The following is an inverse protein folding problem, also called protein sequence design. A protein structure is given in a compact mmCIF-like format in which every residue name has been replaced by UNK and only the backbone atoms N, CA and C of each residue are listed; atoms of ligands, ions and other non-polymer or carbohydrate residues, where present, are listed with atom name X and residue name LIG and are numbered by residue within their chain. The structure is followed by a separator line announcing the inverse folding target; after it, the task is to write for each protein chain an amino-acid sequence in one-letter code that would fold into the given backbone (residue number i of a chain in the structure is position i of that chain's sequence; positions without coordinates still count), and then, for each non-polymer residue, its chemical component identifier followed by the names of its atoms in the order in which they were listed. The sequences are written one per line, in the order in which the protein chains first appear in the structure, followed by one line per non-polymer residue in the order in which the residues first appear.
data_IF_537522293071
#
_entry.id   IF_537522293071
#
_cell.length_a   1.000
_cell.length_b   1.000
_cell.length_c   1.000
_cell.angle_alpha   90.00
_cell.angle_beta   90.00
_cell.angle_gamma   90.00
#
_symmetry.space_group_name_H-M   'P 1'
#
loop_
_entity.id
_entity.type
_entity.pdbx_description
1 polymer ?
#
# COMPACT_ATOMS: atom_id res chain seq x y z
N UNK A 1 17.25 40.26 27.81
CA UNK A 1 16.39 39.04 27.27
C UNK A 1 15.93 39.10 25.50
N UNK A 2 16.72 37.83 24.91
CA UNK A 2 16.03 38.00 23.31
C UNK A 2 14.66 38.07 23.29
N UNK A 3 14.20 39.14 22.81
CA UNK A 3 12.46 38.91 22.41
C UNK A 3 12.08 37.81 21.14
N UNK A 4 12.09 36.73 21.77
CA UNK A 4 11.14 36.32 20.35
C UNK A 4 10.25 36.41 19.32
N UNK A 5 10.61 37.01 18.39
CA UNK A 5 9.89 37.39 17.73
C UNK A 5 8.26 36.06 17.54
N UNK A 6 7.46 37.15 17.51
CA UNK A 6 5.94 36.87 17.26
C UNK A 6 5.45 35.93 15.67
N UNK A 7 6.39 36.41 14.99
CA UNK A 7 6.25 35.32 13.42
C UNK A 7 7.20 33.80 13.93
N UNK A 8 8.12 33.40 14.91
CA UNK A 8 8.84 32.58 14.56
C UNK A 8 7.86 31.37 15.34
N UNK A 9 7.04 32.32 17.00
CA UNK A 9 5.86 31.35 17.13
C UNK A 9 4.79 31.19 16.13
N UNK A 10 4.11 31.73 15.74
CA UNK A 10 3.63 31.65 14.91
C UNK A 10 3.60 30.57 13.92
N UNK A 11 5.12 30.55 13.25
CA UNK A 11 5.27 29.50 12.52
C UNK A 11 5.43 28.33 13.24
N UNK A 12 5.85 28.05 14.33
CA UNK A 12 6.18 26.96 15.09
C UNK A 12 4.21 26.56 15.42
N UNK A 13 3.52 27.28 15.79
CA UNK A 13 1.67 27.00 15.79
C UNK A 13 1.82 25.94 14.79
N UNK A 14 2.35 26.68 13.51
CA UNK A 14 1.28 26.05 12.04
C UNK A 14 2.08 24.54 11.59
N UNK A 15 2.99 24.85 12.38
CA UNK A 15 3.82 23.19 12.05
C UNK A 15 3.69 22.30 12.70
N UNK A 16 3.57 22.96 14.16
CA UNK A 16 2.90 21.96 15.20
C UNK A 16 1.50 21.43 14.86
N UNK A 17 0.56 22.50 14.30
CA UNK A 17 -1.02 22.15 14.04
C UNK A 17 -1.01 21.35 12.72
N UNK A 18 -0.34 20.93 11.98
CA UNK A 18 -0.01 20.76 10.70
C UNK A 18 0.64 18.90 10.36
N UNK A 19 1.27 18.90 11.25
CA UNK A 19 1.86 17.22 11.73
C UNK A 19 0.64 16.66 11.68
N UNK A 20 -0.01 16.28 11.86
CA UNK A 20 -1.49 15.45 11.80
C UNK A 20 -1.30 14.25 10.84
N UNK A 21 -1.30 13.06 11.92
CA UNK A 21 -0.77 11.84 10.55
C UNK A 21 -2.66 11.72 9.45
N UNK A 22 -2.26 12.08 9.03
CA UNK A 22 -3.99 12.04 7.53
C UNK A 22 -3.56 11.08 6.50
N UNK A 23 -4.54 10.02 6.37
CA UNK A 23 -4.82 8.97 5.25
C UNK A 23 -5.06 9.68 4.50
N UNK A 24 -3.84 9.52 3.47
CA UNK A 24 -3.81 10.82 1.96
C UNK A 24 -4.60 9.46 0.95
N UNK A 25 -4.76 8.37 1.38
CA UNK A 25 -5.42 7.39 0.27
C UNK A 25 -5.91 6.26 0.89
N UNK A 26 -6.99 5.52 0.69
CA UNK A 26 -7.14 3.90 0.78
C UNK A 26 -7.26 3.45 -0.12
N UNK A 27 -7.03 1.89 -0.24
CA UNK A 27 -7.50 1.44 -1.46
C UNK A 27 -7.49 -0.11 -0.77
N UNK A 28 -8.28 -1.05 -1.41
CA UNK A 28 -8.71 -2.36 -1.35
C UNK A 28 -8.04 -2.99 -2.21
N UNK A 29 -7.45 -4.33 -2.10
CA UNK A 29 -7.03 -4.84 -3.17
C UNK A 29 -7.10 -6.18 -3.22
N UNK A 30 -7.28 -6.70 -2.07
CA UNK A 30 -8.31 -7.73 -1.90
C UNK A 30 -9.66 -8.06 -2.14
N UNK A 31 -10.10 -9.34 -2.02
CA UNK A 31 -11.30 -9.77 -2.21
C UNK A 31 -12.13 -10.79 -1.05
N UNK A 32 -12.95 -11.61 -1.84
CA UNK A 32 -13.89 -12.65 -1.35
C UNK A 32 -12.96 -13.93 -0.39
N UNK A 33 -12.08 -14.04 -0.22
CA UNK A 33 -11.42 -14.89 0.63
C UNK A 33 -10.16 -14.21 1.28
N UNK A 34 -9.07 -14.48 1.99
CA UNK A 34 -7.61 -14.67 2.69
C UNK A 34 -6.94 -13.51 1.36
N UNK A 35 -6.39 -12.25 1.79
CA UNK A 35 -5.75 -11.81 1.34
C UNK A 35 -4.24 -10.98 2.23
N UNK A 36 -3.24 -11.85 2.22
CA UNK A 36 -2.26 -10.77 2.83
C UNK A 36 -1.07 -10.78 2.35
N UNK A 37 -0.88 -9.07 2.67
CA UNK A 37 0.48 -8.74 2.28
C UNK A 37 2.08 -8.97 3.17
N UNK A 38 2.66 -9.42 2.62
CA UNK A 38 3.76 -9.51 2.76
C UNK A 38 5.16 -8.72 3.09
N UNK A 39 5.18 -7.88 1.68
CA UNK A 39 5.74 -6.75 2.04
C UNK A 39 5.77 -5.73 1.01
N UNK A 40 6.32 -4.49 0.96
CA UNK A 40 6.44 -2.99 0.60
C UNK A 40 7.31 -2.22 0.16
N UNK A 41 7.63 -2.03 -1.03
CA UNK A 41 8.52 -1.82 -1.32
C UNK A 41 8.13 -0.64 -2.17
N UNK A 42 8.73 0.78 -2.25
CA UNK A 42 9.21 2.20 -2.78
C UNK A 42 9.91 2.16 -4.09
N UNK A 43 9.87 2.26 -5.21
CA UNK A 43 10.90 2.36 -5.79
C UNK A 43 11.75 3.31 -6.52
N UNK A 44 13.08 3.90 -7.39
CA UNK A 44 12.79 4.67 -7.13
C UNK A 44 12.18 5.97 -8.01
N UNK A 45 11.35 5.59 -8.97
CA UNK A 45 10.39 6.21 -9.98
C UNK A 45 9.24 6.89 -8.82
N UNK A 46 8.92 6.28 -7.34
CA UNK A 46 7.85 6.30 -6.93
C UNK A 46 7.06 5.58 -6.54
N UNK A 47 6.83 4.99 -7.64
CA UNK A 47 6.03 3.27 -8.19
C UNK A 47 6.15 2.60 -6.54
N UNK A 48 5.00 2.04 -6.35
CA UNK A 48 4.83 1.05 -5.40
C UNK A 48 4.60 -0.22 -5.40
N UNK A 49 5.28 -1.24 -5.13
CA UNK A 49 5.62 -2.68 -5.23
C UNK A 49 4.88 -2.97 -4.43
N UNK A 50 4.04 -3.92 -4.10
CA UNK A 50 2.91 -4.79 -3.15
C UNK A 50 3.74 -6.13 -3.44
N UNK A 51 3.81 -7.18 -2.33
CA UNK A 51 3.84 -8.94 -2.67
C UNK A 51 3.12 -9.67 -1.69
N UNK A 52 2.47 -10.35 -1.72
CA UNK A 52 2.07 -11.39 -0.73
C UNK A 52 1.14 -12.29 -1.46
N UNK A 53 -0.05 -12.74 -0.42
CA UNK A 53 -0.92 -14.32 -0.99
C UNK A 53 -2.43 -13.90 -1.16
N UNK A 54 -3.08 -14.79 -1.66
CA UNK A 54 -4.62 -14.09 -2.01
C UNK A 54 -4.92 -15.67 -2.30
N UNK A 55 -6.13 -15.82 -1.86
CA UNK A 55 -6.71 -17.11 -2.06
C UNK A 55 -8.58 -16.59 -2.99
N UNK A 56 -8.51 -15.39 -2.96
CA UNK A 56 -9.53 -14.67 -3.84
C UNK A 56 -9.58 -14.58 -5.06
N UNK A 57 -11.20 -15.46 -5.31
CA UNK A 57 -11.46 -15.63 -6.71
C UNK A 57 -12.65 -14.49 -7.09
N UNK A 58 -12.75 -13.44 -6.22
CA UNK A 58 -13.63 -12.95 -6.52
C UNK A 58 -12.98 -11.19 -5.64
N UNK A 59 -12.95 -9.80 -6.47
CA UNK A 59 -12.54 -8.33 -5.49
C UNK A 59 -11.70 -7.77 -6.68
N UNK A 60 -11.32 -6.97 -6.35
CA UNK A 60 -10.62 -5.95 -7.04
C UNK A 60 -9.33 -6.12 -7.64
N UNK A 61 -8.70 -7.07 -7.16
CA UNK A 61 -8.00 -8.07 -7.94
C UNK A 61 -8.31 -9.96 -7.78
N UNK A 62 -8.57 -10.33 -9.07
CA UNK A 62 -9.16 -11.72 -9.36
C UNK A 62 -7.77 -12.03 -9.43
N UNK A 63 -7.51 -13.04 -8.94
CA UNK A 63 -6.10 -13.79 -8.81
C UNK A 63 -6.05 -15.45 -8.53
N UNK A 64 -7.02 -15.81 -7.72
CA UNK A 64 -6.32 -17.36 -7.37
C UNK A 64 -6.91 -18.47 -8.33
N UNK A 65 -6.25 -19.28 -8.75
CA UNK A 65 -6.34 -20.48 -9.36
C UNK A 65 -6.69 -21.71 -8.63
N UNK A 66 -7.35 -21.51 -7.59
CA UNK A 66 -7.10 -22.97 -6.64
C UNK A 66 -7.20 -22.12 -5.18
N UNK A 67 -6.14 -22.22 -4.51
CA UNK A 67 -5.98 -22.59 -2.94
C UNK A 67 -5.09 -21.07 -3.05
N UNK A 68 -4.13 -20.64 -2.34
CA UNK A 68 -3.51 -19.31 -2.72
C UNK A 68 -2.31 -19.53 -3.60
N UNK A 69 -2.35 -18.10 -3.85
CA UNK A 69 -1.34 -18.53 -5.22
C UNK A 69 -0.55 -16.59 -4.68
N UNK A 70 0.90 -16.70 -4.94
CA UNK A 70 1.45 -15.71 -4.53
C UNK A 70 1.47 -14.03 -5.34
N UNK A 71 0.68 -12.99 -4.62
CA UNK A 71 0.37 -12.25 -5.65
C UNK A 71 1.81 -11.14 -5.23
N UNK A 72 1.50 -10.22 -6.99
CA UNK A 72 2.53 -9.29 -7.27
C UNK A 72 1.69 -8.15 -7.93
N UNK A 73 1.48 -7.07 -6.88
CA UNK A 73 0.74 -5.26 -7.47
C UNK A 73 1.42 -4.61 -7.48
N UNK A 74 1.92 -3.28 -8.29
CA UNK A 74 2.00 -2.75 -9.23
C UNK A 74 1.37 -0.83 -9.10
N UNK A 75 1.49 -0.17 -8.26
CA UNK A 75 1.06 1.02 -8.38
C UNK A 75 1.90 2.14 -8.72
N UNK A 76 1.62 2.95 -9.41
CA UNK A 76 1.77 4.70 -9.58
C UNK A 76 2.18 5.28 -7.88
N UNK A 77 2.94 6.20 -8.19
CA UNK A 77 3.13 7.55 -7.81
C UNK A 77 1.95 7.98 -6.66
N UNK A 78 0.63 7.97 -7.77
CA UNK A 78 -0.54 8.31 -7.41
C UNK A 78 -1.37 7.11 -6.61
N UNK A 79 -0.70 6.09 -6.23
CA UNK A 79 -1.47 4.74 -5.65
C UNK A 79 -2.52 4.40 -6.49
N UNK A 80 -2.59 4.65 -7.88
CA UNK A 80 -3.59 3.67 -8.76
C UNK A 80 -2.43 2.70 -9.07
N UNK A 81 -3.57 1.53 -9.16
CA UNK A 81 -3.14 -0.08 -9.78
C UNK A 81 -2.71 0.28 -11.50
N UNK A 82 -1.34 -0.16 -11.11
CA UNK A 82 -1.56 -0.27 -12.97
C UNK A 82 -1.12 -1.54 -13.17
N UNK A 83 -1.03 -2.52 -12.42
CA UNK A 83 -1.05 -4.26 -13.17
C UNK A 83 -0.68 -4.65 -11.50
N UNK A 84 -1.71 -6.29 -11.56
CA UNK A 84 -1.24 -7.29 -10.95
C UNK A 84 -0.68 -8.40 -11.24
N UNK A 85 -0.07 -9.65 -11.19
CA UNK A 85 0.27 -10.92 -11.46
C UNK A 85 0.22 -11.60 -10.38
N UNK A 86 -0.44 -13.14 -10.37
CA UNK A 86 -0.26 -14.05 -9.82
C UNK A 86 0.51 -14.89 -9.99
N UNK A 87 0.97 -16.19 -9.87
CA UNK A 87 2.33 -16.96 -9.43
C UNK A 87 1.65 -18.03 -8.61
N UNK A 88 0.92 -19.47 -9.39
CA UNK A 88 0.43 -20.38 -8.60
C UNK A 88 -0.11 -21.17 -9.54
N UNK A 89 -0.97 -22.53 -9.14
CA UNK A 89 -1.42 -23.68 -9.59
C UNK A 89 -2.90 -23.84 -8.83
N UNK A 90 -3.23 -24.69 -9.27
CA UNK A 90 -4.63 -25.23 -8.49
C UNK A 90 -4.31 -25.94 -7.25
N UNK A 91 -3.04 -25.42 -6.77
CA UNK A 91 -2.55 -26.01 -5.43
C UNK A 91 -2.33 -24.79 -4.62
N UNK A 92 -1.93 -25.04 -3.26
CA UNK A 92 -0.95 -23.81 -2.76
C UNK A 92 0.06 -23.78 -2.80
N UNK A 93 0.88 -22.48 -3.50
CA UNK A 93 2.04 -22.50 -3.54
C UNK A 93 2.25 -21.27 -2.71
N UNK A 94 2.74 -21.29 -1.16
CA UNK A 94 3.65 -20.77 -0.52
C UNK A 94 4.78 -19.58 -1.05
N UNK A 95 5.17 -18.68 -0.94
CA UNK A 95 6.80 -18.14 -1.47
C UNK A 95 6.80 -17.50 0.41
N UNK A 96 8.08 -18.33 1.07
CA UNK A 96 8.91 -17.96 1.92
C UNK A 96 9.36 -16.79 1.98
#
# INVERSE_FOLDING_TARGET
MRRMSVTVFLILITVFLGARLNVVKSLVLGGSGNDEASDVKILDDGSVAISGHTDSSFGTIVSSHGQEDFLIVKLDSDLNLQWWKTFGGSKRDIAE
#
